data_IF_829715909780
#
_entry.id   IF_829715909780
#
_cell.length_a   1.000
_cell.length_b   1.000
_cell.length_c   1.000
_cell.angle_alpha   90.00
_cell.angle_beta   90.00
_cell.angle_gamma   90.00
#
_symmetry.space_group_name_H-M   'P 1'
#
loop_
_entity.id
_entity.type
_entity.pdbx_description
1 polymer ?
#
# COMPACT_ATOMS: atom_id res chain seq x y z
N UNK A 1 27.76 4.26 -9.21
CA UNK A 1 26.63 4.03 -10.18
C UNK A 1 25.74 4.49 -8.42
N UNK A 2 24.63 5.26 -7.80
CA UNK A 2 23.98 5.21 -6.76
C UNK A 2 23.36 4.30 -6.38
N UNK A 3 23.35 4.18 -4.83
CA UNK A 3 22.45 2.99 -4.23
C UNK A 3 21.08 3.40 -4.26
N UNK A 4 20.20 2.66 -4.22
CA UNK A 4 18.77 2.88 -4.39
C UNK A 4 18.42 3.50 -2.62
N UNK A 5 19.25 3.22 -1.41
CA UNK A 5 19.21 3.87 -0.29
C UNK A 5 19.85 5.46 0.01
N UNK A 6 21.02 5.52 -0.88
CA UNK A 6 21.42 6.92 -1.22
C UNK A 6 20.52 7.47 -2.10
N UNK A 7 19.74 7.40 -2.88
CA UNK A 7 18.65 8.28 -3.39
C UNK A 7 17.36 8.41 -2.55
N UNK A 8 17.23 7.25 -1.79
CA UNK A 8 16.12 7.83 -1.29
C UNK A 8 16.67 8.92 -0.45
N UNK A 9 17.66 9.18 0.63
CA UNK A 9 18.24 10.15 1.12
C UNK A 9 18.55 11.71 0.21
N UNK A 10 18.73 11.55 -0.90
CA UNK A 10 19.20 12.20 -1.66
C UNK A 10 17.54 12.84 -2.16
N UNK A 11 16.43 12.30 -2.22
CA UNK A 11 15.00 12.76 -2.79
C UNK A 11 14.73 13.08 -1.13
N UNK A 12 14.67 12.30 0.12
CA UNK A 12 14.07 13.06 0.95
C UNK A 12 15.03 14.55 1.77
N UNK A 13 16.16 14.51 1.80
CA UNK A 13 16.64 15.73 1.87
C UNK A 13 17.06 16.79 0.80
N UNK A 14 16.05 16.44 -0.22
CA UNK A 14 16.07 17.74 -1.30
C UNK A 14 17.62 17.93 -2.08
N UNK A 15 18.14 16.90 -2.08
CA UNK A 15 19.80 17.00 -2.37
C UNK A 15 19.71 16.78 -4.12
N UNK A 16 19.16 17.95 -4.84
CA UNK A 16 19.46 17.61 -6.34
C UNK A 16 20.60 17.46 -6.75
N UNK A 17 21.63 18.18 -5.91
CA UNK A 17 23.15 18.21 -6.65
C UNK A 17 23.23 16.89 -6.27
N UNK A 18 23.33 16.17 -5.31
CA UNK A 18 23.77 14.40 -5.81
C UNK A 18 22.87 13.81 -7.52
N UNK A 19 21.56 13.88 -7.09
CA UNK A 19 20.66 13.42 -8.12
C UNK A 19 21.30 14.13 -9.70
N UNK A 20 21.52 15.06 -9.64
CA UNK A 20 22.40 15.60 -11.26
C UNK A 20 23.56 14.48 -11.25
N UNK A 21 23.78 14.18 -10.77
CA UNK A 21 25.14 13.17 -11.12
C UNK A 21 24.71 11.79 -12.13
N UNK A 22 23.83 11.69 -11.64
CA UNK A 22 23.35 10.17 -12.33
C UNK A 22 23.46 10.64 -13.89
N UNK A 23 23.89 9.87 -14.63
CA UNK A 23 23.74 9.94 -16.30
C UNK A 23 22.37 10.23 -16.28
N UNK A 24 21.70 11.06 -17.34
CA UNK A 24 20.81 11.24 -17.82
C UNK A 24 19.84 12.36 -17.12
N UNK A 25 19.82 12.43 -15.49
CA UNK A 25 19.36 13.54 -14.96
C UNK A 25 19.92 14.78 -15.18
N UNK A 26 18.92 15.96 -15.15
CA UNK A 26 19.68 17.23 -15.40
C UNK A 26 18.56 18.16 -14.45
N UNK A 27 19.43 19.44 -13.91
CA UNK A 27 19.07 19.91 -13.16
C UNK A 27 17.21 19.98 -12.70
N UNK A 28 16.84 20.55 -13.97
CA UNK A 28 15.23 20.58 -14.02
C UNK A 28 14.51 19.41 -13.77
N UNK A 29 15.09 18.45 -14.10
CA UNK A 29 14.57 16.91 -13.82
C UNK A 29 14.89 16.52 -12.72
N UNK A 30 15.80 16.81 -11.72
CA UNK A 30 16.56 16.40 -10.47
C UNK A 30 15.35 17.42 -9.38
N UNK A 31 14.86 18.94 -9.76
CA UNK A 31 14.23 19.26 -9.07
C UNK A 31 12.88 18.94 -9.14
N UNK A 32 12.06 18.76 -10.24
CA UNK A 32 10.98 17.76 -10.67
C UNK A 32 11.00 16.91 -9.45
N UNK A 33 11.98 15.63 -9.45
CA UNK A 33 12.01 14.79 -9.25
C UNK A 33 11.86 14.85 -7.70
N UNK A 34 13.08 15.92 -7.08
CA UNK A 34 12.85 15.82 -5.68
C UNK A 34 11.48 16.81 -5.34
N UNK A 35 11.01 17.32 -5.84
CA UNK A 35 9.78 17.94 -5.54
C UNK A 35 8.52 17.05 -5.52
N UNK A 36 8.48 16.25 -6.65
CA UNK A 36 7.17 15.05 -6.55
C UNK A 36 7.39 14.19 -5.74
N UNK A 37 8.69 13.60 -5.97
CA UNK A 37 8.98 12.54 -4.69
C UNK A 37 8.86 12.66 -3.15
N UNK A 38 9.45 14.10 -2.98
CA UNK A 38 9.94 14.36 -1.55
C UNK A 38 8.00 14.50 -1.18
N UNK A 39 7.08 14.94 -1.54
CA UNK A 39 5.66 14.67 -1.62
C UNK A 39 5.47 13.61 -1.59
N UNK A 40 5.25 12.53 -2.35
CA UNK A 40 5.03 11.26 -1.78
C UNK A 40 6.31 10.41 -0.85
N UNK A 41 7.18 10.04 -0.41
CA UNK A 41 7.89 10.04 0.82
C UNK A 41 8.03 10.88 1.87
N UNK A 42 7.94 12.42 2.03
CA UNK A 42 7.08 13.20 2.89
C UNK A 42 5.63 12.90 3.80
N UNK A 43 4.92 12.45 2.41
CA UNK A 43 3.82 11.37 3.41
C UNK A 43 4.37 10.25 3.90
N UNK A 44 4.96 10.52 5.55
CA UNK A 44 5.30 9.37 5.67
C UNK A 44 4.69 7.74 5.56
N UNK A 45 4.90 6.81 5.28
CA UNK A 45 4.81 6.04 5.93
C UNK A 45 3.72 5.61 7.13
N UNK A 46 3.31 6.59 7.02
CA UNK A 46 2.47 6.53 8.49
C UNK A 46 2.25 5.30 8.98
N UNK A 47 2.63 5.08 10.03
CA UNK A 47 2.34 4.03 10.88
C UNK A 47 0.76 4.24 10.94
N UNK A 48 0.21 3.33 10.26
CA UNK A 48 -0.95 3.55 9.65
C UNK A 48 -2.22 3.74 10.83
N UNK A 49 -2.40 4.91 11.22
CA UNK A 49 -3.13 5.12 12.63
C UNK A 49 -4.60 3.65 12.53
N UNK A 50 -4.72 3.23 13.22
CA UNK A 50 -5.25 1.91 12.70
C UNK A 50 -6.70 1.68 11.71
N UNK A 51 -7.25 2.70 11.74
CA UNK A 51 -8.44 3.20 11.00
C UNK A 51 -7.97 3.07 9.19
N UNK A 52 -6.46 4.17 8.90
CA UNK A 52 -6.00 3.94 7.67
C UNK A 52 -5.53 3.06 7.10
N UNK A 53 -4.80 2.16 7.98
CA UNK A 53 -4.26 0.83 7.96
C UNK A 53 -5.16 -0.12 7.14
N UNK A 54 -6.33 -0.19 8.21
CA UNK A 54 -7.59 -0.85 7.62
C UNK A 54 -8.37 -0.76 6.21
N UNK A 55 -8.00 0.26 5.92
CA UNK A 55 -8.72 1.02 4.48
C UNK A 55 -7.27 0.37 3.17
N UNK A 56 -6.62 0.54 3.74
CA UNK A 56 -5.59 0.34 2.59
C UNK A 56 -5.69 -1.24 2.56
N UNK A 57 -5.15 -1.64 3.41
CA UNK A 57 -5.98 -3.42 4.05
C UNK A 57 -6.55 -3.95 3.30
N UNK A 58 -7.80 -3.15 3.47
CA UNK A 58 -9.29 -3.39 2.60
C UNK A 58 -9.62 -3.41 1.68
N UNK A 59 -8.63 -2.20 1.00
CA UNK A 59 -8.61 -2.49 -0.66
C UNK A 59 -7.83 -3.70 -1.36
N UNK A 60 -6.70 -3.95 -0.72
CA UNK A 60 -5.37 -4.69 -1.17
C UNK A 60 -6.39 -6.09 -1.51
N UNK A 61 -7.43 -6.51 -0.07
CA UNK A 61 -8.03 -7.68 0.13
C UNK A 61 -8.73 -7.61 -1.06
N UNK A 62 -9.66 -6.66 -1.31
CA UNK A 62 -10.84 -6.81 -2.68
C UNK A 62 -10.32 -7.07 -3.57
N UNK A 63 -9.22 -6.37 -4.23
CA UNK A 63 -8.56 -6.47 -4.78
C UNK A 63 -8.11 -8.33 -5.93
N UNK A 64 -7.37 -8.39 -4.32
CA UNK A 64 -6.61 -9.74 -4.26
C UNK A 64 -8.20 -11.06 -4.92
N UNK A 65 -9.35 -10.26 -4.15
CA UNK A 65 -10.52 -11.27 -4.37
C UNK A 65 -11.24 -11.55 -5.55
N UNK A 66 -11.40 -9.88 -5.90
CA UNK A 66 -11.45 -9.71 -7.43
C UNK A 66 -10.74 -10.52 -8.47
N UNK A 67 -9.68 -10.61 -8.39
CA UNK A 67 -8.47 -11.31 -8.88
C UNK A 67 -8.61 -13.05 -9.49
N UNK A 68 -9.49 -13.59 -7.85
CA UNK A 68 -9.84 -14.83 -7.53
C UNK A 68 -10.95 -15.01 -8.48
N UNK A 69 -12.08 -14.18 -9.04
CA UNK A 69 -12.83 -14.21 -9.66
C UNK A 69 -14.28 -13.78 -8.80
N UNK A 70 -14.08 -13.50 -7.49
CA UNK A 70 -15.02 -13.55 -6.38
C UNK A 70 -15.81 -11.90 -7.21
N UNK A 71 -16.92 -11.73 -7.33
CA UNK A 71 -17.72 -10.59 -6.90
C UNK A 71 -17.48 -9.59 -5.85
N UNK A 72 -16.97 -8.19 -6.08
CA UNK A 72 -16.83 -7.26 -4.94
C UNK A 72 -18.22 -7.00 -4.29
N UNK A 73 -19.58 -7.17 -4.74
CA UNK A 73 -20.90 -7.48 -3.68
C UNK A 73 -21.20 -8.53 -2.91
N UNK A 74 -20.33 -10.00 -3.56
CA UNK A 74 -20.34 -11.15 -2.55
C UNK A 74 -19.14 -11.51 -1.50
N UNK A 75 -17.79 -10.24 -1.52
CA UNK A 75 -17.16 -10.58 -0.63
C UNK A 75 -17.14 -8.93 0.26
N UNK A 76 -17.83 -8.25 -0.19
CA UNK A 76 -17.77 -6.80 0.74
C UNK A 76 -18.48 -6.84 2.21
N UNK A 77 -19.78 -7.40 2.15
CA UNK A 77 -20.30 -7.74 3.49
C UNK A 77 -19.55 -8.51 4.49
N UNK A 78 -18.41 -9.37 3.83
CA UNK A 78 -17.61 -10.42 4.73
C UNK A 78 -16.34 -9.88 5.45
N UNK A 79 -15.41 -8.74 4.03
CA UNK A 79 -14.34 -8.00 4.66
C UNK A 79 -15.04 -7.06 6.03
N UNK A 80 -15.98 -6.30 5.50
CA UNK A 80 -16.88 -5.27 6.62
C UNK A 80 -17.10 -6.27 7.79
N UNK A 81 -17.77 -7.13 7.94
CA UNK A 81 -17.89 -8.38 8.83
C UNK A 81 -15.78 -8.43 9.97
N UNK A 82 -15.53 -8.54 9.34
CA UNK A 82 -13.69 -8.94 9.33
C UNK A 82 -13.28 -7.20 9.98
N UNK A 83 -13.48 -6.25 9.44
CA UNK A 83 -12.94 -4.49 9.83
C UNK A 83 -13.44 -4.63 10.90
N UNK A 84 -14.89 -4.88 11.18
CA UNK A 84 -15.96 -4.33 12.24
C UNK A 84 -15.47 -5.14 13.42
N UNK A 85 -15.33 -6.47 13.28
CA UNK A 85 -14.38 -7.33 14.33
C UNK A 85 -12.62 -7.06 14.67
N UNK A 86 -11.93 -6.02 14.09
CA UNK A 86 -10.85 -5.15 14.39
C UNK A 86 -10.06 -6.89 14.09
N UNK A 87 -10.12 -7.48 13.10
CA UNK A 87 -9.29 -8.35 12.55
C UNK A 87 -8.37 -7.55 11.33
N UNK A 88 -8.63 -7.05 11.45
CA UNK A 88 -7.58 -5.82 9.37
C UNK A 88 -6.45 -5.53 10.26
N UNK A 89 -6.27 -5.21 11.38
CA UNK A 89 -5.09 -4.46 12.12
C UNK A 89 -3.94 -5.25 12.22
N UNK A 90 -4.16 -6.27 13.07
CA UNK A 90 -3.09 -7.55 13.53
C UNK A 90 -2.89 -8.73 12.29
N UNK A 91 -3.51 -8.46 11.21
CA UNK A 91 -3.13 -10.02 10.33
C UNK A 91 -2.22 -9.51 8.91
N UNK A 92 -1.86 -10.33 8.28
CA UNK A 92 -0.84 -10.48 7.43
C UNK A 92 -2.31 -10.81 6.03
N UNK A 93 -1.90 -9.70 5.02
CA UNK A 93 -3.42 -9.92 3.31
C UNK A 93 -3.34 -11.27 3.36
N UNK A 94 -2.61 -11.71 3.08
CA UNK A 94 -2.67 -13.24 2.95
C UNK A 94 -3.65 -14.15 4.01
N UNK A 95 -3.50 -13.45 5.47
CA UNK A 95 -4.14 -14.60 6.43
C UNK A 95 -6.02 -13.85 6.09
N UNK A 96 -5.91 -12.54 5.83
CA UNK A 96 -6.99 -12.19 5.72
C UNK A 96 -8.00 -12.63 4.33
N UNK A 97 -7.28 -12.90 3.64
CA UNK A 97 -8.02 -13.60 2.22
C UNK A 97 -8.52 -14.84 2.92
N UNK A 98 -7.75 -15.73 3.30
CA UNK A 98 -7.70 -16.70 3.86
C UNK A 98 -9.22 -17.17 4.87
N UNK A 99 -9.39 -16.44 5.57
CA UNK A 99 -10.86 -15.97 6.17
C UNK A 99 -11.61 -15.80 5.43
N UNK A 100 -11.50 -14.37 4.89
CA UNK A 100 -12.75 -14.26 3.83
C UNK A 100 -13.35 -15.07 2.85
N UNK A 101 -12.46 -16.06 2.33
CA UNK A 101 -13.15 -17.27 1.74
C UNK A 101 -13.43 -18.51 2.52
N UNK A 102 -12.51 -18.21 3.74
CA UNK A 102 -13.24 -19.13 4.53
C UNK A 102 -14.83 -19.33 5.51
N UNK A 103 -15.02 -18.09 5.28
CA UNK A 103 -16.28 -17.39 5.81
C UNK A 103 -17.31 -17.55 4.84
N UNK A 104 -16.77 -16.93 3.51
CA UNK A 104 -17.62 -17.46 2.34
C UNK A 104 -17.78 -18.72 2.35
N UNK A 105 -16.90 -19.98 1.90
CA UNK A 105 -17.48 -20.99 2.06
C UNK A 105 -18.50 -21.57 3.56
N UNK A 106 -18.34 -21.10 4.58
CA UNK A 106 -19.21 -21.72 5.35
C UNK A 106 -20.74 -21.37 5.43
N UNK A 107 -20.58 -20.23 4.63
CA UNK A 107 -22.27 -19.22 4.32
C UNK A 107 -22.38 -20.48 3.18
N UNK A 108 -21.88 -20.78 2.22
CA UNK A 108 -22.90 -21.49 1.19
C UNK A 108 -23.30 -22.58 1.51
N UNK A 109 -22.66 -23.35 2.89
CA UNK A 109 -22.93 -24.48 3.07
C UNK A 109 -23.63 -25.16 3.79
N UNK A 110 -24.76 -23.80 4.45
CA UNK A 110 -25.94 -23.38 5.18
C UNK A 110 -26.77 -23.52 4.63
#
# INVERSE_FOLDING_TARGET
>A
IMDPEQFYYAIAGGDEKSLTKIPGIGKKTAQRLCFELREKISKPLVETTGQEAGEHIMADVLEALETLGYSRMEVLPVVMELRDAGQLQNNNVEQIIKRVLKNQAMRMKK
#
